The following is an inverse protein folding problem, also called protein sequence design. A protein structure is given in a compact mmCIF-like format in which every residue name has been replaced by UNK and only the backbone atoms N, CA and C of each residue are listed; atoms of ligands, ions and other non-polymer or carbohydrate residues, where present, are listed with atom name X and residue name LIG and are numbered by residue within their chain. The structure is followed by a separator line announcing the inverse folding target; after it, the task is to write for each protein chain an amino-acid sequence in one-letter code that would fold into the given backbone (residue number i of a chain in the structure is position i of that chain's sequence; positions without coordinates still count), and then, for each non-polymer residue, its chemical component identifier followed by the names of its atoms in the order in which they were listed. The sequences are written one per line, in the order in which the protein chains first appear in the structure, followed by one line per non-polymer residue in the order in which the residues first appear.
data_IF_417864279296
#
_entry.id   IF_417864279296
#
_cell.length_a   1.000
_cell.length_b   1.000
_cell.length_c   1.000
_cell.angle_alpha   90.00
_cell.angle_beta   90.00
_cell.angle_gamma   90.00
#
_symmetry.space_group_name_H-M   'P 1'
#
loop_
_entity.id
_entity.type
_entity.pdbx_description
1 polymer ?
#
# COMPACT_ATOMS: atom_id res chain seq x y z
N UNK A 1 37.94 -0.28 -29.43
CA UNK A 1 36.74 0.30 -29.46
C UNK A 1 35.46 -1.06 -29.34
N UNK A 2 35.64 -2.17 -30.09
CA UNK A 2 34.49 -3.11 -30.19
C UNK A 2 34.70 -3.48 -28.41
N UNK A 3 35.84 -3.72 -27.57
CA UNK A 3 35.55 -3.97 -26.34
C UNK A 3 34.60 -3.75 -25.19
N UNK A 4 34.79 -1.90 -25.59
CA UNK A 4 33.87 -1.45 -24.90
C UNK A 4 32.28 -1.22 -25.03
N UNK A 5 32.32 -1.54 -26.45
CA UNK A 5 30.75 -1.87 -26.81
C UNK A 5 30.50 -2.95 -26.13
N UNK A 6 30.81 -4.29 -26.46
CA UNK A 6 30.65 -5.43 -25.78
C UNK A 6 30.31 -5.26 -24.10
N UNK A 7 31.43 -4.51 -23.47
CA UNK A 7 30.84 -4.51 -21.87
C UNK A 7 29.79 -3.63 -21.61
N UNK A 8 29.34 -2.30 -22.93
CA UNK A 8 28.17 -1.72 -22.52
C UNK A 8 26.74 -2.61 -22.78
N UNK A 9 27.14 -3.51 -23.36
CA UNK A 9 25.79 -4.43 -23.91
C UNK A 9 26.16 -5.08 -22.76
N UNK A 10 26.56 -6.03 -22.23
CA UNK A 10 26.45 -6.71 -21.34
C UNK A 10 25.84 -5.89 -19.70
N UNK A 11 26.20 -5.08 -19.53
CA UNK A 11 25.38 -3.80 -18.64
C UNK A 11 24.29 -3.48 -18.65
N UNK A 12 23.69 -3.69 -20.15
CA UNK A 12 22.20 -2.95 -20.66
C UNK A 12 21.67 -4.45 -20.43
N UNK A 13 21.77 -5.71 -21.03
CA UNK A 13 21.42 -6.35 -20.74
C UNK A 13 21.51 -7.06 -19.08
N UNK A 14 22.17 -6.89 -18.14
CA UNK A 14 21.80 -6.67 -16.83
C UNK A 14 21.05 -6.12 -16.18
N UNK A 15 21.07 -5.06 -16.51
CA UNK A 15 20.11 -3.60 -16.53
C UNK A 15 18.82 -3.82 -16.94
N UNK A 16 18.65 -4.50 -17.96
CA UNK A 16 16.94 -4.90 -18.53
C UNK A 16 16.72 -5.93 -17.91
N UNK A 17 17.27 -6.96 -17.76
CA UNK A 17 16.94 -7.88 -16.48
C UNK A 17 16.53 -7.49 -15.37
N UNK A 18 17.05 -6.15 -14.64
CA UNK A 18 17.04 -5.64 -13.30
C UNK A 18 15.54 -5.49 -13.23
N UNK A 19 15.47 -4.38 -14.49
CA UNK A 19 14.60 -3.42 -14.13
C UNK A 19 13.20 -4.31 -14.99
N UNK A 20 12.89 -5.81 -14.99
CA UNK A 20 12.02 -6.51 -15.42
C UNK A 20 11.84 -7.33 -13.77
N UNK A 21 12.57 -7.86 -12.88
CA UNK A 21 12.70 -7.93 -11.62
C UNK A 21 12.01 -7.16 -10.81
N UNK A 22 12.15 -5.62 -10.93
CA UNK A 22 11.94 -5.14 -9.98
C UNK A 22 10.72 -4.42 -10.58
N UNK A 23 10.31 -4.53 -11.71
CA UNK A 23 9.05 -4.61 -11.97
C UNK A 23 7.68 -5.51 -12.09
N UNK A 24 8.26 -7.21 -11.61
CA UNK A 24 7.21 -8.40 -10.93
C UNK A 24 7.01 -7.88 -9.67
N UNK A 25 8.19 -7.41 -8.96
CA UNK A 25 7.95 -7.25 -7.55
C UNK A 25 7.28 -6.29 -6.58
N UNK A 26 7.14 -4.79 -8.08
CA UNK A 26 6.30 -3.75 -7.76
C UNK A 26 4.88 -4.31 -8.10
N UNK A 27 4.86 -4.71 -9.17
CA UNK A 27 3.56 -5.14 -9.37
C UNK A 27 2.76 -6.29 -8.12
N UNK A 28 3.65 -7.52 -7.65
CA UNK A 28 3.12 -8.36 -6.63
C UNK A 28 3.23 -7.43 -5.05
N UNK A 29 3.50 -6.62 -5.07
CA UNK A 29 3.65 -5.75 -3.71
C UNK A 29 2.13 -4.89 -3.92
N UNK A 30 1.60 -4.36 -5.10
CA UNK A 30 0.90 -3.48 -5.55
C UNK A 30 -0.90 -4.16 -5.12
N UNK A 31 -0.56 -5.64 -5.69
CA UNK A 31 -1.55 -6.66 -5.22
C UNK A 31 -1.97 -6.85 -3.61
N UNK A 32 -0.76 -6.90 -3.05
CA UNK A 32 -0.88 -6.90 -1.37
C UNK A 32 -1.39 -5.82 -0.68
N UNK A 33 -0.91 -4.97 -0.92
CA UNK A 33 -1.17 -3.32 -0.86
C UNK A 33 -2.70 -3.29 -0.85
N UNK A 34 -3.10 -3.64 -2.15
CA UNK A 34 -4.39 -3.51 -1.82
C UNK A 34 -5.92 -4.46 -1.47
N UNK A 35 -4.91 -5.76 -1.38
CA UNK A 35 -5.41 -6.86 -0.26
C UNK A 35 -5.68 -5.88 0.88
N UNK A 36 -4.32 -5.15 1.12
CA UNK A 36 -4.37 -5.23 2.86
C UNK A 36 -5.54 -3.62 2.92
N UNK A 37 -5.37 -2.87 2.14
CA UNK A 37 -6.62 -1.55 2.25
C UNK A 37 -7.55 -2.47 2.12
N UNK A 38 -8.08 -3.24 1.41
CA UNK A 38 -9.39 -3.91 1.54
C UNK A 38 -10.18 -4.35 3.30
N UNK A 39 -8.91 -5.10 3.43
CA UNK A 39 -9.08 -5.61 5.25
C UNK A 39 -9.48 -4.75 5.97
N UNK A 40 -8.25 -3.69 5.87
CA UNK A 40 -8.58 -2.41 6.73
C UNK A 40 -10.00 -1.80 6.57
N UNK A 41 -10.50 -1.64 5.60
CA UNK A 41 -11.86 -0.57 5.59
C UNK A 41 -12.67 -2.21 5.94
N UNK A 42 -12.89 -3.31 5.60
CA UNK A 42 -13.38 -4.25 6.58
C UNK A 42 -13.43 -3.85 8.07
N UNK A 43 -12.38 -4.16 8.76
CA UNK A 43 -11.78 -4.22 10.27
C UNK A 43 -12.93 -2.77 10.42
N UNK A 44 -12.61 -1.50 10.16
CA UNK A 44 -13.21 -0.45 9.91
C UNK A 44 -14.75 -0.67 10.46
N UNK A 45 -15.19 -0.74 9.25
CA UNK A 45 -16.67 -1.57 8.92
C UNK A 45 -17.44 -2.21 10.22
N UNK A 46 -16.29 -2.98 10.80
CA UNK A 46 -16.70 -4.11 11.57
C UNK A 46 -16.77 -3.40 13.06
N UNK A 47 -15.59 -2.51 13.47
CA UNK A 47 -15.28 -1.55 14.33
C UNK A 47 -16.74 -0.36 14.88
N UNK A 48 -17.09 0.14 13.85
CA UNK A 48 -18.30 0.94 13.65
C UNK A 48 -19.54 0.19 14.13
N UNK A 49 -20.17 -1.31 13.69
CA UNK A 49 -20.81 -1.57 13.96
C UNK A 49 -21.00 -2.45 15.35
N UNK A 50 -19.80 -2.16 16.10
CA UNK A 50 -19.91 -2.63 17.46
C UNK A 50 -19.68 -1.67 18.11
N UNK A 51 -19.10 -0.84 17.81
CA UNK A 51 -19.31 0.61 19.31
C UNK A 51 -19.14 1.55 18.32
N UNK A 52 -20.47 2.27 17.96
CA UNK A 52 -20.55 3.70 17.28
C UNK A 52 -19.85 5.03 17.64
N UNK A 53 -19.77 4.94 19.16
CA UNK A 53 -19.30 5.99 19.92
C UNK A 53 -17.68 5.62 20.03
N UNK A 54 -17.05 4.68 19.51
CA UNK A 54 -15.38 4.78 19.59
C UNK A 54 -14.71 4.99 18.74
N UNK A 55 -15.54 5.90 17.59
CA UNK A 55 -15.26 6.78 16.61
C UNK A 55 -15.76 8.00 16.23
N UNK A 56 -16.53 8.23 16.59
CA UNK A 56 -17.32 9.68 16.79
C UNK A 56 -16.11 10.41 18.51
N UNK A 57 -15.53 11.40 17.46
CA UNK A 57 -14.90 12.87 17.67
C UNK A 57 -15.40 13.08 19.25
N UNK A 58 -15.02 13.32 20.15
CA UNK A 58 -14.72 13.25 21.72
C UNK A 58 -15.64 15.02 21.27
N UNK A 59 -15.60 15.87 20.66
CA UNK A 59 -16.41 17.27 20.63
C UNK A 59 -17.45 16.93 19.83
N UNK A 60 -18.18 16.06 19.71
CA UNK A 60 -19.26 15.87 19.06
C UNK A 60 -20.43 14.73 20.42
N UNK A 61 -19.86 14.83 21.68
CA UNK A 61 -21.04 14.55 22.74
C UNK A 61 -21.88 16.03 23.11
N UNK A 62 -22.68 16.08 22.88
CA UNK A 62 -24.03 17.21 23.54
C UNK A 62 -23.55 17.21 24.88
N UNK A 63 -23.55 18.03 25.39
CA UNK A 63 -23.60 18.06 27.05
C UNK A 63 -24.80 17.63 27.50
N UNK A 64 -24.74 16.51 28.48
CA UNK A 64 -26.13 16.16 29.48
C UNK A 64 -27.12 17.09 29.30
N UNK A 65 -28.56 17.06 28.96
CA UNK A 65 -29.40 17.88 30.01
C UNK A 65 -29.26 18.09 31.54
N UNK A 66 -29.32 18.74 32.31
CA UNK A 66 -28.86 18.93 33.64
C UNK A 66 -30.47 18.90 33.63
N UNK A 67 -30.94 18.05 34.42
CA UNK A 67 -32.31 17.90 35.73
C UNK A 67 -32.37 18.61 36.77
#
# INVERSE_FOLDING_TARGET
MEERIDELELRYMQHERTIQELNEIVCRQDLVIEMLKREISALKEQALMTNPSAIRDSDQEEPPPHY
#
